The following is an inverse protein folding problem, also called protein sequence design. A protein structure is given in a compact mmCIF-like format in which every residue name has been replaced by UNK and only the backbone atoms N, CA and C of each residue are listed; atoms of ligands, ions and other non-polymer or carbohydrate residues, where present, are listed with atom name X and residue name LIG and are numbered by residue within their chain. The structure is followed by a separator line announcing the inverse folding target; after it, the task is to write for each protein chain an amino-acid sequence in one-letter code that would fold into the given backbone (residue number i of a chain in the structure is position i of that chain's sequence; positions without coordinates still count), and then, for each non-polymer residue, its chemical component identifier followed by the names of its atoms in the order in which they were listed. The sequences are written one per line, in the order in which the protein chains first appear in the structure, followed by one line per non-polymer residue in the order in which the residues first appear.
data_IF_412632181171
#
_entry.id   IF_412632181171
#
_cell.length_a   1.000
_cell.length_b   1.000
_cell.length_c   1.000
_cell.angle_alpha   90.00
_cell.angle_beta   90.00
_cell.angle_gamma   90.00
#
_symmetry.space_group_name_H-M   'P 1'
#
loop_
_entity.id
_entity.type
_entity.pdbx_description
1 polymer ?
#
# COMPACT_ATOMS: atom_id res chain seq x y z
N UNK A 1 -15.83 -40.03 -7.09
CA UNK A 1 -15.85 -39.64 -8.15
C UNK A 1 -15.86 -38.11 -8.05
N UNK A 2 -15.10 -37.69 -7.03
CA UNK A 2 -15.25 -35.77 -7.19
C UNK A 2 -15.29 -35.36 -8.39
N UNK A 3 -16.08 -34.51 -9.40
CA UNK A 3 -15.52 -33.63 -10.11
C UNK A 3 -15.35 -32.69 -9.84
N UNK A 4 -13.95 -32.45 -9.81
CA UNK A 4 -12.92 -31.05 -9.23
C UNK A 4 -13.32 -30.24 -10.75
N UNK A 5 -14.16 -29.19 -10.70
CA UNK A 5 -14.14 -28.55 -11.54
C UNK A 5 -13.24 -27.70 -11.73
N UNK A 6 -12.05 -27.56 -12.42
CA UNK A 6 -10.75 -26.68 -12.33
C UNK A 6 -11.84 -25.50 -13.07
N UNK A 7 -12.26 -24.56 -12.53
CA UNK A 7 -12.46 -23.60 -13.25
C UNK A 7 -11.47 -22.81 -13.91
N UNK A 8 -11.37 -22.35 -15.29
CA UNK A 8 -10.46 -21.85 -15.91
C UNK A 8 -10.59 -20.46 -15.75
N UNK A 9 -10.13 -20.16 -14.80
CA UNK A 9 -9.90 -18.46 -14.14
C UNK A 9 -9.47 -17.26 -15.17
N UNK A 10 -10.41 -17.29 -16.08
CA UNK A 10 -9.70 -16.01 -16.67
C UNK A 10 -8.55 -14.93 -16.05
N UNK A 11 -7.84 -14.84 -16.66
CA UNK A 11 -6.35 -14.05 -16.07
C UNK A 11 -6.78 -12.66 -15.79
N UNK A 12 -7.49 -12.15 -16.82
CA UNK A 12 -8.01 -10.74 -17.05
C UNK A 12 -9.09 -10.37 -16.35
N UNK A 13 -9.95 -11.68 -16.08
CA UNK A 13 -11.09 -10.66 -14.99
C UNK A 13 -10.64 -10.95 -13.64
N UNK A 14 -9.83 -11.29 -13.80
CA UNK A 14 -9.26 -11.89 -11.80
C UNK A 14 -7.92 -10.66 -11.49
N UNK A 15 -7.58 -10.28 -12.92
CA UNK A 15 -7.15 -8.89 -12.72
C UNK A 15 -7.54 -7.85 -12.71
N UNK A 16 -8.78 -7.44 -13.33
CA UNK A 16 -10.03 -6.37 -12.60
C UNK A 16 -10.00 -6.52 -11.52
N UNK A 17 -10.66 -7.39 -10.81
CA UNK A 17 -11.04 -7.98 -9.66
C UNK A 17 -10.32 -8.10 -8.71
N UNK A 18 -9.24 -7.34 -8.85
CA UNK A 18 -7.95 -7.53 -7.64
C UNK A 18 -8.07 -6.81 -6.25
N UNK A 19 -9.42 -5.91 -6.25
CA UNK A 19 -9.83 -5.24 -5.17
C UNK A 19 -10.95 -6.02 -4.60
N UNK A 20 -11.00 -7.20 -4.83
CA UNK A 20 -12.41 -8.36 -4.54
C UNK A 20 -11.32 -8.94 -3.67
N UNK A 21 -11.33 -9.13 -2.31
CA UNK A 21 -10.98 -9.97 -1.45
C UNK A 21 -12.47 -11.33 -0.85
N UNK A 22 -11.71 -11.93 -1.45
CA UNK A 22 -12.13 -13.16 -0.97
C UNK A 22 -12.66 -13.52 0.62
N UNK A 23 -14.32 -13.57 0.49
CA UNK A 23 -14.67 -13.30 1.68
C UNK A 23 -14.28 -14.55 3.24
N UNK A 24 -13.53 -15.33 2.55
CA UNK A 24 -13.37 -16.25 3.39
C UNK A 24 -11.41 -15.59 4.07
N UNK A 25 -11.37 -15.01 3.72
CA UNK A 25 -10.02 -14.24 4.12
C UNK A 25 -10.16 -13.27 4.74
N UNK A 26 -11.05 -12.59 4.41
CA UNK A 26 -11.90 -11.64 5.87
C UNK A 26 -12.00 -11.96 6.91
N UNK A 27 -12.84 -13.01 6.59
CA UNK A 27 -12.97 -13.82 8.20
C UNK A 27 -12.45 -14.39 8.85
N UNK A 28 -11.05 -14.97 8.19
CA UNK A 28 -9.88 -15.52 9.04
C UNK A 28 -9.18 -14.20 9.58
N UNK A 29 -9.41 -12.92 8.69
CA UNK A 29 -8.67 -11.91 9.62
C UNK A 29 -9.49 -11.47 10.53
N UNK A 30 -10.79 -11.22 10.78
CA UNK A 30 -11.25 -11.00 11.98
C UNK A 30 -11.40 -12.20 12.61
N UNK A 31 -11.63 -13.04 12.87
CA UNK A 31 -11.80 -13.76 13.66
C UNK A 31 -9.97 -14.34 14.25
N UNK A 32 -8.91 -14.11 13.63
CA UNK A 32 -7.66 -14.27 14.16
C UNK A 32 -6.68 -12.89 14.21
N UNK A 33 -7.91 -11.44 14.46
CA UNK A 33 -7.09 -10.28 14.59
C UNK A 33 -5.99 -10.09 15.21
N UNK A 34 -6.32 -10.57 16.43
CA UNK A 34 -5.34 -10.20 17.76
C UNK A 34 -3.80 -11.42 17.18
N UNK A 35 -4.27 -11.99 17.03
CA UNK A 35 -3.15 -13.14 16.64
C UNK A 35 -2.10 -13.41 15.76
N UNK A 36 -2.94 -13.18 14.27
CA UNK A 36 -2.03 -12.77 13.16
C UNK A 36 -1.12 -11.83 13.02
N UNK A 37 0.17 -12.21 13.06
CA UNK A 37 1.71 -11.42 12.76
C UNK A 37 1.30 -10.67 11.67
N UNK A 38 2.62 -9.21 12.28
CA UNK A 38 2.32 -8.37 11.18
C UNK A 38 2.90 -8.19 9.75
N UNK A 39 3.10 -9.73 9.51
CA UNK A 39 3.11 -10.10 7.83
C UNK A 39 2.02 -10.78 7.25
N UNK A 40 0.98 -11.54 8.17
CA UNK A 40 0.43 -12.18 7.89
C UNK A 40 -1.26 -11.14 8.04
N UNK A 41 -1.37 -9.90 8.67
CA UNK A 41 -2.58 -9.32 8.55
C UNK A 41 -2.49 -8.34 7.57
N UNK A 42 -3.64 -7.59 6.59
CA UNK A 42 -3.76 -6.87 6.08
C UNK A 42 -3.73 -5.40 6.48
N UNK A 43 -3.59 -5.09 7.98
CA UNK A 43 -3.14 -4.18 8.30
C UNK A 43 -1.63 -4.19 8.70
N UNK A 44 -1.12 -5.13 8.80
CA UNK A 44 0.65 -5.21 9.33
C UNK A 44 1.17 -5.14 7.98
N UNK A 45 0.66 -5.76 7.17
CA UNK A 45 1.28 -5.52 5.61
C UNK A 45 1.54 -4.19 4.87
N UNK A 46 0.31 -3.41 5.26
CA UNK A 46 0.46 -1.78 4.81
C UNK A 46 0.92 -1.28 5.86
N UNK A 47 1.07 -1.43 7.07
CA UNK A 47 2.53 -0.56 7.86
C UNK A 47 3.84 -1.22 7.27
N UNK A 48 4.29 -2.35 6.88
CA UNK A 48 5.50 -2.88 6.26
C UNK A 48 5.41 -1.96 4.64
N UNK A 49 4.67 -2.03 4.18
CA UNK A 49 4.61 -1.00 2.92
C UNK A 49 4.93 0.47 3.31
N UNK A 50 3.84 0.92 4.15
CA UNK A 50 4.15 2.86 4.44
C UNK A 50 5.85 2.58 5.16
N UNK A 51 5.65 1.97 5.51
CA UNK A 51 6.96 1.83 6.66
C UNK A 51 8.63 2.06 5.61
N UNK A 52 8.49 0.63 4.92
CA UNK A 52 9.29 0.45 3.96
C UNK A 52 9.70 1.94 2.97
N UNK A 53 8.38 1.77 2.07
CA UNK A 53 8.62 3.12 1.18
C UNK A 53 9.44 4.38 1.83
N UNK A 54 9.23 4.54 3.32
CA UNK A 54 9.66 5.96 4.00
C UNK A 54 11.22 5.60 4.38
N UNK A 55 11.70 4.18 4.47
CA UNK A 55 13.27 3.96 4.30
C UNK A 55 13.84 3.75 3.24
N UNK A 56 12.98 3.47 1.92
CA UNK A 56 13.79 3.43 1.02
C UNK A 56 14.04 4.96 0.48
N UNK A 57 12.89 5.73 0.75
CA UNK A 57 13.56 7.11 0.34
C UNK A 57 14.52 7.89 1.16
N UNK A 58 14.69 7.35 2.45
CA UNK A 58 15.75 8.45 3.52
C UNK A 58 16.81 7.34 3.09
N UNK A 59 17.16 6.56 2.61
CA UNK A 59 18.36 5.37 2.28
C UNK A 59 18.57 6.23 1.14
N UNK A 60 17.79 6.29 0.00
CA UNK A 60 18.34 7.43 -1.45
C UNK A 60 18.78 8.73 -0.58
N UNK A 61 17.91 9.18 0.11
CA UNK A 61 18.53 10.49 0.08
C UNK A 61 19.99 10.49 0.80
N UNK A 62 20.50 9.62 1.92
CA UNK A 62 21.95 9.64 2.56
C UNK A 62 22.56 9.09 1.24
N UNK A 63 22.14 8.09 0.11
CA UNK A 63 23.06 8.45 -1.14
C UNK A 63 23.51 9.54 -2.09
N UNK A 64 22.84 10.40 -2.04
CA UNK A 64 22.62 11.38 -2.50
C UNK A 64 23.90 12.48 -2.56
N UNK A 65 24.59 11.44 -1.05
CA UNK A 65 26.46 13.20 -1.48
C UNK A 65 27.15 12.30 -2.29
N UNK A 66 27.13 11.69 -3.52
CA UNK A 66 27.61 11.59 -4.65
C UNK A 66 27.17 12.17 -5.73
N UNK A 67 27.87 13.38 -6.29
CA UNK A 67 27.63 14.57 -6.77
C UNK A 67 27.59 13.74 -8.55
N UNK A 68 26.44 13.30 -9.08
CA UNK A 68 26.10 13.24 -10.25
C UNK A 68 24.96 12.27 -10.64
N UNK A 69 23.74 11.73 -10.14
CA UNK A 69 22.51 11.08 -10.54
C UNK A 69 21.50 11.92 -10.18
N UNK A 70 21.41 12.74 -11.26
CA UNK A 70 20.05 13.62 -10.94
C UNK A 70 18.85 12.84 -11.24
N UNK A 71 19.04 11.73 -11.97
CA UNK A 71 17.61 10.95 -12.21
C UNK A 71 16.67 10.26 -10.87
N UNK A 72 17.52 9.77 -10.40
CA UNK A 72 16.89 8.80 -9.02
C UNK A 72 16.83 9.74 -8.20
N UNK A 73 16.92 10.93 -7.49
CA UNK A 73 17.21 12.17 -6.79
C UNK A 73 15.94 13.52 -6.99
N UNK A 74 15.20 13.18 -7.88
CA UNK A 74 14.14 14.08 -8.27
C UNK A 74 13.22 13.26 -7.68
N UNK A 75 12.83 12.33 -7.58
CA UNK A 75 11.92 11.17 -7.64
C UNK A 75 11.39 10.92 -5.60
N UNK A 76 12.51 10.77 -4.95
CA UNK A 76 12.90 10.81 -3.86
C UNK A 76 12.68 11.74 -3.02
N UNK A 77 13.24 13.12 -3.14
CA UNK A 77 13.63 14.10 -2.80
C UNK A 77 12.43 14.79 -2.02
N UNK A 78 10.89 14.19 -2.85
CA UNK A 78 10.35 15.86 -2.72
C UNK A 78 9.23 15.43 -1.28
N UNK A 79 9.42 14.61 -1.06
CA UNK A 79 8.02 14.17 0.34
C UNK A 79 8.32 14.78 1.99
N UNK A 80 9.85 14.81 2.20
CA UNK A 80 10.30 14.70 3.34
C UNK A 80 11.28 15.22 3.83
N UNK A 81 10.96 16.84 4.34
CA UNK A 81 11.35 17.37 5.53
C UNK A 81 10.92 16.00 6.79
N UNK A 82 11.63 16.55 8.11
CA UNK A 82 11.42 16.10 9.34
C UNK A 82 10.05 16.04 9.70
N UNK A 83 9.14 16.88 9.16
CA UNK A 83 7.48 17.16 9.65
C UNK A 83 6.89 16.02 8.60
N UNK A 84 7.49 15.77 7.78
CA UNK A 84 7.06 14.88 6.91
C UNK A 84 6.89 13.39 7.24
N UNK A 85 7.68 13.66 7.77
CA UNK A 85 8.70 11.79 8.39
C UNK A 85 7.67 11.31 9.40
N UNK A 86 7.74 12.25 10.24
CA UNK A 86 6.85 12.11 11.72
C UNK A 86 5.38 11.57 10.99
N UNK A 87 4.96 12.91 10.08
CA UNK A 87 3.74 12.47 9.68
C UNK A 87 3.31 11.36 9.38
N UNK A 88 4.50 10.93 8.39
CA UNK A 88 4.25 9.22 7.76
C UNK A 88 3.98 8.28 8.52
N UNK A 89 4.85 8.42 9.58
CA UNK A 89 5.22 7.46 10.59
C UNK A 89 4.39 7.66 11.60
N UNK A 90 3.58 8.43 12.39
CA UNK A 90 2.20 8.43 12.47
C UNK A 90 1.27 8.27 12.51
N UNK A 91 1.32 8.37 10.43
CA UNK A 91 -0.15 7.55 9.99
C UNK A 91 0.70 6.26 10.18
N UNK A 92 1.39 5.82 9.78
CA UNK A 92 1.99 4.23 10.04
C UNK A 92 1.71 3.49 11.17
N UNK A 93 1.69 4.47 12.34
CA UNK A 93 1.59 3.54 13.50
C UNK A 93 -0.16 3.55 13.69
N UNK A 94 -1.03 4.67 13.34
CA UNK A 94 -2.45 4.20 13.43
C UNK A 94 -2.89 3.26 12.53
N UNK A 95 -2.61 2.75 11.05
CA UNK A 95 -2.57 1.83 9.96
C UNK A 95 -2.52 0.78 11.26
N UNK A 96 -1.11 0.48 11.91
CA UNK A 96 -1.14 -0.68 12.21
C UNK A 96 -2.05 -1.11 13.71
N UNK A 97 -2.54 0.19 14.14
CA UNK A 97 -3.47 0.38 15.20
C UNK A 97 -4.94 -0.04 14.51
N UNK A 98 -5.34 -0.15 13.41
CA UNK A 98 -6.33 -0.40 12.73
C UNK A 98 -7.10 1.04 13.00
N UNK A 99 -6.54 1.90 12.44
CA UNK A 99 -7.70 3.10 12.28
C UNK A 99 -8.30 3.90 11.63
N UNK A 100 -9.56 3.22 11.31
CA UNK A 100 -10.61 3.72 9.87
C UNK A 100 -10.02 5.08 9.02
N UNK A 101 -10.13 6.26 9.83
CA UNK A 101 -9.57 7.18 9.22
C UNK A 101 -7.94 7.67 8.95
N UNK A 102 -7.15 6.67 9.30
CA UNK A 102 -5.76 6.85 9.33
C UNK A 102 -5.69 5.94 7.67
N UNK A 103 -6.45 4.33 7.26
CA UNK A 103 -6.55 4.02 6.32
C UNK A 103 -7.02 5.13 5.03
N UNK A 104 -7.83 5.45 5.42
CA UNK A 104 -8.62 6.46 4.80
C UNK A 104 -7.79 7.31 4.02
N UNK A 105 -7.22 8.02 5.06
CA UNK A 105 -6.29 9.72 4.87
C UNK A 105 -5.14 8.94 4.08
N UNK A 106 -4.09 7.68 4.53
CA UNK A 106 -3.12 7.19 3.76
C UNK A 106 -3.72 6.84 2.19
N UNK A 107 -4.68 6.33 1.80
CA UNK A 107 -5.07 5.84 0.83
C UNK A 107 -5.01 7.33 -0.29
N UNK A 108 -5.70 8.11 0.78
CA UNK A 108 -6.02 9.76 -0.42
C UNK A 108 -4.10 9.95 -0.84
N UNK A 109 -3.51 10.03 0.67
CA UNK A 109 -2.16 10.38 0.42
C UNK A 109 -1.47 9.94 -0.55
N UNK A 110 -1.21 8.79 -1.09
CA UNK A 110 -0.66 7.73 -1.66
C UNK A 110 -1.33 7.73 -3.34
N UNK A 111 -2.70 8.25 -3.36
CA UNK A 111 -3.22 8.43 -4.83
C UNK A 111 -3.02 9.56 -5.20
N UNK A 112 -2.86 10.76 -4.64
CA UNK A 112 -2.12 12.23 -4.65
C UNK A 112 -0.67 12.08 -4.80
N UNK A 113 0.43 11.11 -4.30
CA UNK A 113 1.57 11.56 -4.52
C UNK A 113 1.42 10.80 -5.70
N UNK A 114 0.91 9.46 -5.88
CA UNK A 114 1.32 8.80 -7.55
C UNK A 114 0.53 9.30 -8.43
N UNK A 115 -0.72 9.90 -8.60
CA UNK A 115 -0.88 11.18 -9.24
C UNK A 115 -0.17 12.11 -10.18
N UNK A 116 0.22 13.10 -8.84
CA UNK A 116 0.95 13.77 -9.18
C UNK A 116 3.06 13.23 -9.62
N UNK A 117 3.24 12.00 -9.16
CA UNK A 117 4.00 11.46 -9.77
C UNK A 117 4.06 11.11 -11.44
N UNK A 118 3.04 10.61 -11.35
CA UNK A 118 2.58 10.11 -13.05
C UNK A 118 1.88 11.55 -14.20
N UNK A 119 1.53 13.08 -13.48
CA UNK A 119 1.68 13.50 -14.14
C UNK A 119 3.32 14.35 -14.43
N UNK A 120 4.12 14.39 -13.85
CA UNK A 120 5.65 15.08 -13.70
C UNK A 120 6.19 13.94 -14.84
N UNK A 121 6.24 12.41 -14.42
CA UNK A 121 6.80 11.36 -15.81
C UNK A 121 6.39 11.79 -16.88
N UNK A 122 5.46 12.59 -17.30
CA UNK A 122 5.07 12.43 -18.79
C UNK A 122 6.59 13.02 -19.52
N UNK A 123 7.82 13.81 -18.77
CA UNK A 123 9.39 14.22 -19.35
C UNK A 123 10.09 13.11 -19.04
N UNK A 124 10.12 11.74 -18.62
CA UNK A 124 11.14 10.92 -17.98
C UNK A 124 10.80 9.50 -19.03
N UNK A 125 12.15 9.33 -19.81
CA UNK A 125 12.25 8.16 -20.63
C UNK A 125 12.23 6.84 -19.96
N UNK A 126 11.05 5.81 -20.29
CA UNK A 126 11.34 4.60 -20.29
C UNK A 126 10.30 4.17 -19.00
N UNK A 127 10.49 2.71 -19.05
CA UNK A 127 9.09 2.14 -17.69
C UNK A 127 9.22 2.43 -16.64
N UNK A 128 8.91 3.88 -16.05
CA UNK A 128 9.17 4.38 -14.60
C UNK A 128 7.86 4.52 -14.64
N UNK A 129 6.76 4.99 -15.31
CA UNK A 129 5.25 5.18 -15.07
C UNK A 129 4.53 3.86 -14.67
N UNK A 130 5.05 2.63 -15.35
CA UNK A 130 4.86 1.22 -14.68
C UNK A 130 4.90 0.62 -13.30
N UNK A 131 6.51 1.33 -12.98
CA UNK A 131 6.65 1.10 -11.73
C UNK A 131 5.94 2.50 -10.75
N UNK A 132 5.58 3.24 -11.36
CA UNK A 132 4.06 3.91 -10.27
C UNK A 132 3.05 3.41 -10.00
N UNK A 133 2.46 3.05 -11.18
CA UNK A 133 0.92 2.25 -11.20
C UNK A 133 0.75 1.00 -10.26
N UNK A 134 2.51 0.14 -10.21
CA UNK A 134 2.40 -0.72 -9.59
C UNK A 134 2.80 -1.09 -8.28
N UNK A 135 3.20 0.33 -7.89
CA UNK A 135 3.43 0.77 -6.39
C UNK A 135 2.31 0.57 -5.88
N UNK A 136 0.79 1.97 -6.59
CA UNK A 136 -0.20 2.29 -5.68
C UNK A 136 -0.73 1.55 -6.15
N UNK A 137 -1.09 0.33 -7.19
CA UNK A 137 -1.97 -1.04 -6.92
C UNK A 137 -1.43 -1.98 -5.81
N UNK A 138 -0.27 -2.11 -5.30
CA UNK A 138 -0.03 -2.56 -4.14
C UNK A 138 -0.11 -2.27 -2.90
N UNK A 139 0.05 -0.76 -2.64
CA UNK A 139 -0.30 0.28 -1.43
C UNK A 139 -2.59 0.27 -1.46
N UNK A 140 -2.98 0.19 -2.65
CA UNK A 140 -4.03 0.48 -2.30
C UNK A 140 -4.53 -1.11 -2.26
N UNK A 141 -4.56 -1.82 -2.56
CA UNK A 141 -4.57 -3.42 -2.18
C UNK A 141 -4.74 -4.08 -0.92
N UNK A 142 -3.44 -3.39 -0.16
CA UNK A 142 -3.11 -3.93 1.58
C UNK A 142 -3.95 -2.65 2.14
N UNK A 143 -3.98 -1.54 1.42
CA UNK A 143 -4.62 -0.47 2.35
C UNK A 143 -6.32 -0.67 2.48
N UNK A 144 -7.16 -0.57 1.24
CA UNK A 144 -8.25 -1.03 1.09
C UNK A 144 -8.94 -2.64 1.63
N UNK A 145 -8.44 -3.74 2.05
CA UNK A 145 -8.02 -4.77 2.68
C UNK A 145 -8.55 -4.87 3.87
N UNK A 146 -7.31 -3.83 4.59
CA UNK A 146 -7.33 -3.41 6.21
C UNK A 146 -8.52 -2.94 6.04
N UNK A 147 -8.73 -1.85 5.38
CA UNK A 147 -9.66 -0.97 6.02
C UNK A 147 -11.15 -2.11 5.27
N UNK A 148 -11.84 -2.72 4.47
CA UNK A 148 -12.81 -3.75 5.11
C UNK A 148 -12.90 -4.04 5.90
N UNK A 149 -11.86 -4.67 6.70
CA UNK A 149 -11.41 -5.94 7.50
C UNK A 149 -12.26 -5.13 8.53
N UNK A 150 -12.00 -3.82 9.15
CA UNK A 150 -12.15 -2.77 9.88
C UNK A 150 -13.81 -2.37 9.93
N UNK A 151 -13.72 -2.19 8.68
CA UNK A 151 -15.14 -1.84 8.41
C UNK A 151 -16.47 -3.28 9.04
N UNK A 152 -15.78 -4.05 8.79
CA UNK A 152 -16.91 -5.41 9.24
C UNK A 152 -16.78 -5.75 10.31
N UNK A 153 -15.38 -5.98 11.69
CA UNK A 153 -14.98 -5.75 12.56
C UNK A 153 -16.20 -4.88 13.35
N UNK A 154 -16.21 -3.58 13.40
CA UNK A 154 -17.05 -2.60 13.88
C UNK A 154 -18.64 -3.19 13.70
N UNK A 155 -18.90 -3.85 12.57
CA UNK A 155 -20.50 -4.17 12.47
C UNK A 155 -20.60 -5.17 12.88
N UNK A 156 -19.79 -5.67 13.46
CA UNK A 156 -20.27 -7.43 14.40
C UNK A 156 -20.08 -6.81 16.24
N UNK A 157 -19.50 -5.90 16.65
CA UNK A 157 -19.35 -4.74 17.71
C UNK A 157 -20.73 -4.24 18.28
N UNK A 158 -21.07 -3.87 17.14
CA UNK A 158 -22.56 -3.14 17.56
C UNK A 158 -23.70 -3.96 17.33
#
# INVERSE_FOLDING_TARGET
MSNDIKSKNNSWFSWFLWWKIDPSTIEKQIQQYKSLKIYESYRGIATLLITSRILLSELVFLIQWVPNNNFIISFLRRDFGLGGLLFNLFLALFVFKGKKWALLIMMVIETINSGFSLFRSSSLEGAFWLMIIFWWVLFMKYLYGAYNIELRRNKNEE
#
